data_IF_123094496941
#
_entry.id   IF_123094496941
#
_cell.length_a   1.000
_cell.length_b   1.000
_cell.length_c   1.000
_cell.angle_alpha   90.00
_cell.angle_beta   90.00
_cell.angle_gamma   90.00
#
_symmetry.space_group_name_H-M   'P 1'
#
loop_
_entity.id
_entity.type
_entity.pdbx_description
1 polymer ?
#
# COMPACT_ATOMS: atom_id res chain seq x y z
N UNK A 1 4.72 4.93 10.39
CA UNK A 1 5.19 4.66 9.08
C UNK A 1 5.20 3.47 8.63
N UNK A 2 4.86 2.49 7.38
CA UNK A 2 5.33 1.51 6.72
C UNK A 2 6.67 1.41 6.95
N UNK A 3 7.39 0.19 6.75
CA UNK A 3 8.60 0.19 6.44
C UNK A 3 8.96 -1.01 6.05
N UNK A 4 10.13 -1.23 5.41
CA UNK A 4 10.56 -2.12 4.64
C UNK A 4 10.38 -3.54 5.70
N UNK A 5 9.91 -4.92 5.22
CA UNK A 5 9.76 -5.71 6.22
C UNK A 5 8.61 -5.43 6.81
N UNK A 6 8.20 -5.19 6.97
CA UNK A 6 6.97 -4.53 7.79
C UNK A 6 5.98 -5.99 7.54
N UNK A 7 5.14 -6.95 8.20
CA UNK A 7 4.05 -7.94 7.68
C UNK A 7 2.65 -7.55 7.43
N UNK A 8 2.09 -7.69 6.35
CA UNK A 8 0.98 -7.54 5.81
C UNK A 8 0.23 -8.70 6.61
N UNK A 9 -1.18 -8.29 7.39
CA UNK A 9 -2.43 -9.19 8.18
C UNK A 9 -3.67 -8.80 7.11
N UNK A 10 -4.36 -9.75 7.24
CA UNK A 10 -5.85 -9.64 7.61
C UNK A 10 -6.13 -10.50 8.57
N UNK A 11 -7.58 -10.24 9.02
CA UNK A 11 -7.94 -10.58 10.16
C UNK A 11 -6.68 -11.25 11.54
N UNK A 12 -6.00 -10.30 11.70
CA UNK A 12 -5.02 -10.64 12.36
C UNK A 12 -3.83 -11.63 11.88
N UNK A 13 -4.28 -12.39 10.86
CA UNK A 13 -2.94 -13.39 10.36
C UNK A 13 -2.22 -12.79 9.36
N UNK A 14 -0.97 -13.11 9.25
CA UNK A 14 0.07 -12.86 8.33
C UNK A 14 -0.29 -13.54 7.08
N UNK A 15 -0.71 -12.34 5.96
CA UNK A 15 -0.44 -12.48 4.65
C UNK A 15 0.27 -12.41 3.52
N UNK A 16 1.47 -11.38 4.25
CA UNK A 16 2.38 -11.11 2.91
C UNK A 16 3.44 -9.96 3.85
N UNK A 17 4.25 -9.75 3.25
CA UNK A 17 5.26 -8.27 3.66
C UNK A 17 5.87 -7.61 2.68
N UNK A 18 5.98 -6.12 3.09
CA UNK A 18 6.61 -5.26 2.38
C UNK A 18 7.64 -5.59 1.97
N UNK A 19 8.26 -5.35 0.73
CA UNK A 19 9.72 -5.72 0.45
C UNK A 19 10.18 -3.82 -0.16
N UNK A 20 9.36 -2.77 -1.00
CA UNK A 20 10.00 -1.31 -0.94
C UNK A 20 8.82 -0.80 -0.40
N UNK A 21 9.68 0.29 -0.10
CA UNK A 21 8.46 1.72 0.88
C UNK A 21 9.24 2.55 -0.06
N UNK A 22 8.17 4.01 -0.91
CA UNK A 22 8.87 4.86 -1.14
C UNK A 22 7.49 6.09 -1.27
N UNK A 23 8.04 7.06 -0.69
CA UNK A 23 6.84 8.12 -0.49
C UNK A 23 6.55 8.85 -1.80
N UNK A 24 5.87 9.40 -2.42
CA UNK A 24 4.99 9.56 -3.45
C UNK A 24 4.21 10.65 -3.67
N UNK A 25 4.89 11.55 -4.23
CA UNK A 25 4.18 13.25 -4.38
C UNK A 25 2.60 12.90 -5.20
N UNK A 26 2.95 11.94 -6.41
CA UNK A 26 1.84 11.91 -7.30
C UNK A 26 0.08 11.11 -6.65
N UNK A 27 0.78 10.45 -5.61
CA UNK A 27 -0.51 9.45 -4.94
C UNK A 27 -0.47 10.20 -3.36
N UNK A 28 -0.22 11.48 -3.20
CA UNK A 28 -0.27 12.19 -1.96
C UNK A 28 0.14 11.53 -0.45
N UNK A 29 1.25 10.39 -0.82
CA UNK A 29 1.43 9.70 0.14
C UNK A 29 2.75 8.63 0.29
N UNK A 30 2.70 7.42 0.99
CA UNK A 30 3.53 6.53 1.01
C UNK A 30 2.94 5.42 -0.26
N UNK A 31 3.76 4.54 -1.22
CA UNK A 31 3.58 3.50 -1.75
C UNK A 31 4.33 2.44 -1.20
N UNK A 32 3.78 1.27 -1.57
CA UNK A 32 4.70 0.38 -0.66
C UNK A 32 4.40 -0.79 -2.20
N UNK A 33 5.39 -1.96 -2.24
CA UNK A 33 5.40 -3.24 -2.60
C UNK A 33 5.66 -4.49 -1.91
N UNK A 34 5.25 -5.05 -2.49
CA UNK A 34 4.71 -6.42 -1.37
C UNK A 34 4.80 -7.49 -1.87
N UNK A 35 5.08 -8.91 -1.52
CA UNK A 35 4.95 -10.06 -1.58
C UNK A 35 3.58 -10.18 -0.57
N UNK A 36 2.51 -10.83 -1.39
CA UNK A 36 1.40 -11.24 -0.73
C UNK A 36 0.83 -12.50 -1.09
N UNK A 37 0.19 -13.09 -0.49
CA UNK A 37 -0.76 -14.67 -0.29
C UNK A 37 -1.50 -14.23 -1.80
N UNK A 38 -1.67 -14.99 -2.73
CA UNK A 38 -2.42 -15.33 -3.99
C UNK A 38 -4.02 -14.82 -3.90
N UNK A 39 -4.47 -15.51 -3.01
CA UNK A 39 -5.74 -15.19 -2.42
C UNK A 39 -5.86 -13.62 -1.75
N UNK A 40 -5.19 -12.81 -1.68
CA UNK A 40 -5.09 -11.51 -1.11
C UNK A 40 -4.20 -10.17 -2.22
N UNK A 41 -4.10 -10.86 -3.04
CA UNK A 41 -3.60 -10.12 -4.59
C UNK A 41 -4.07 -9.41 -5.24
N UNK A 42 -5.91 -9.06 -4.62
CA UNK A 42 -6.65 -9.17 -6.22
C UNK A 42 -6.45 -7.57 -5.73
N UNK A 43 -6.78 -6.62 -7.09
CA UNK A 43 -6.66 -5.05 -6.94
C UNK A 43 -7.97 -4.56 -5.86
N UNK A 44 -8.12 -3.46 -5.09
CA UNK A 44 -9.23 -3.48 -3.95
C UNK A 44 -8.90 -4.05 -3.07
N UNK A 45 -8.32 -5.27 -2.89
CA UNK A 45 -8.12 -6.20 -1.16
C UNK A 45 -7.51 -5.31 -0.10
N UNK A 46 -8.34 -4.88 1.15
CA UNK A 46 -7.59 -3.92 2.23
C UNK A 46 -6.74 -4.91 2.30
N UNK A 47 -5.77 -4.54 3.21
CA UNK A 47 -4.72 -5.11 3.96
C UNK A 47 -4.37 -4.33 5.57
N UNK A 48 -3.85 -4.71 6.40
CA UNK A 48 -3.93 -4.38 7.22
C UNK A 48 -1.35 -4.00 7.42
N UNK A 49 -0.92 -3.12 7.33
CA UNK A 49 0.30 -3.26 7.57
C UNK A 49 0.35 -3.29 9.14
N UNK A 50 1.19 -4.15 9.87
CA UNK A 50 1.71 -4.04 10.82
C UNK A 50 2.69 -3.06 11.20
N UNK A 51 2.59 -2.25 12.42
CA UNK A 51 3.66 -0.91 12.36
C UNK A 51 4.05 -1.51 14.29
N UNK A 52 5.00 -0.31 14.62
CA UNK A 52 4.99 -0.47 15.96
C UNK A 52 4.13 0.13 17.01
N UNK A 53 3.00 0.66 16.55
CA UNK A 53 2.07 1.75 16.75
C UNK A 53 0.87 1.30 15.98
N UNK A 54 0.04 2.16 15.89
CA UNK A 54 -1.50 1.62 15.52
C UNK A 54 -1.02 1.15 13.73
N UNK A 55 -1.88 -0.26 13.74
CA UNK A 55 -1.23 -0.65 12.82
C UNK A 55 -2.29 0.08 11.31
N UNK A 56 -1.28 -0.18 9.86
CA UNK A 56 -2.33 1.04 8.96
C UNK A 56 -3.19 0.26 8.17
N UNK A 57 -3.98 1.04 7.74
CA UNK A 57 -4.63 0.38 6.18
C UNK A 57 -4.30 0.59 5.13
N UNK A 58 -4.07 -0.33 4.28
CA UNK A 58 -3.45 -0.25 2.62
C UNK A 58 -4.41 -0.90 1.86
N UNK A 59 -4.55 -0.57 0.86
CA UNK A 59 -5.60 -1.35 -0.49
C UNK A 59 -4.59 -1.80 -1.78
N UNK A 60 -4.68 -2.99 -1.77
CA UNK A 60 -3.72 -3.13 -3.49
C UNK A 60 -4.60 -2.89 -4.69
N UNK A 61 -3.11 -2.02 -5.07
CA UNK A 61 -3.22 -1.25 -6.12
C UNK A 61 -3.68 -2.36 -7.97
N UNK A 62 -4.05 -2.08 -8.67
CA UNK A 62 -3.61 -2.16 -9.88
C UNK A 62 -2.66 -1.93 -10.36
N UNK A 63 -2.05 -2.40 -11.45
CA UNK A 63 -0.69 -2.89 -12.25
C UNK A 63 -1.19 -2.48 -13.50
N UNK A 64 -0.50 -1.68 -14.40
CA UNK A 64 0.47 -0.96 -13.89
C UNK A 64 0.03 0.39 -13.22
N UNK A 65 0.48 0.48 -11.75
CA UNK A 65 0.32 1.72 -10.61
C UNK A 65 1.06 3.33 -11.20
N UNK A 66 0.03 3.81 -12.29
CA UNK A 66 0.08 5.46 -12.68
C UNK A 66 -0.69 6.20 -11.39
N UNK A 67 0.61 7.45 -11.09
CA UNK A 67 -0.09 7.78 -10.17
C UNK A 67 -1.14 8.80 -10.86
N UNK A 68 -2.61 8.87 -10.21
CA UNK A 68 -3.17 10.24 -10.83
C UNK A 68 -3.00 11.54 -11.53
N UNK A 69 -3.58 11.51 -13.29
CA UNK A 69 -2.78 13.14 -13.65
C UNK A 69 -3.06 14.51 -12.69
N UNK A 70 -1.71 14.95 -12.26
CA UNK A 70 -1.47 16.18 -11.95
C UNK A 70 -1.41 17.30 -12.68
N UNK A 71 -2.62 17.19 -13.71
CA UNK A 71 -2.68 18.47 -14.44
C UNK A 71 -3.91 19.30 -14.44
N UNK A 72 -4.86 17.96 -13.44
CA UNK A 72 -5.87 18.53 -13.09
C UNK A 72 -5.74 20.18 -11.45
N UNK A 73 -5.37 20.53 -11.69
CA UNK A 73 -4.93 21.42 -10.22
C UNK A 73 -3.91 22.80 -11.04
N UNK A 74 -4.90 23.31 -11.66
CA UNK A 74 -4.12 24.45 -12.53
C UNK A 74 -5.33 25.36 -12.57
N UNK A 75 -6.64 25.09 -11.98
CA UNK A 75 -8.09 25.56 -11.82
C UNK A 75 -8.53 25.78 -10.52
N UNK A 76 -8.55 26.40 -9.61
CA UNK A 76 -9.29 27.13 -8.92
C UNK A 76 -9.24 28.52 -8.08
#
# INVERSE_FOLDING_TARGET
PPAEGSDLEVDGKPVGRLTSVASSPGWGGPVALAYVRAAWAQAGTEVRIKTPGEPLIATVADLPMIPPDSSEKRTS
#
